data_IF_140796766939
#
_entry.id   IF_140796766939
#
_cell.length_a   1.000
_cell.length_b   1.000
_cell.length_c   1.000
_cell.angle_alpha   90.00
_cell.angle_beta   90.00
_cell.angle_gamma   90.00
#
_symmetry.space_group_name_H-M   'P 1'
#
loop_
_entity.id
_entity.type
_entity.pdbx_description
1 polymer ?
#
# COMPACT_ATOMS: atom_id res chain seq x y z
N UNK A 1 -16.33 -4.17 -1.12
CA UNK A 1 -15.67 -4.88 -2.22
C UNK A 1 -14.78 -3.52 -2.50
N UNK A 2 -13.37 -3.64 -1.75
CA UNK A 2 -12.42 -2.97 -3.25
C UNK A 2 -11.50 -4.10 -3.39
N UNK A 3 -11.55 -3.58 -4.86
CA UNK A 3 -10.55 -4.83 -5.67
C UNK A 3 -9.15 -4.11 -5.17
N UNK A 4 -8.30 -5.74 -4.57
CA UNK A 4 -6.96 -4.80 -4.46
C UNK A 4 -6.05 -6.31 -3.71
N UNK A 5 -6.55 -7.37 -4.44
CA UNK A 5 -5.78 -8.54 -3.84
C UNK A 5 -4.80 -8.50 -4.88
N UNK A 6 -3.40 -8.67 -4.53
CA UNK A 6 -2.71 -9.29 -2.60
C UNK A 6 -2.45 -8.36 -1.88
N UNK A 7 -2.85 -7.06 -1.78
CA UNK A 7 -2.44 -6.39 -0.82
C UNK A 7 -2.76 -6.25 0.62
N UNK A 8 -2.32 -6.87 1.71
CA UNK A 8 -2.88 -6.65 2.94
C UNK A 8 -4.00 -5.39 3.37
N UNK A 9 -4.85 -5.65 3.90
CA UNK A 9 -5.87 -4.36 4.10
C UNK A 9 -5.15 -3.09 5.02
N UNK A 10 -3.84 -3.73 6.02
CA UNK A 10 -2.88 -2.41 6.57
C UNK A 10 -2.60 -1.81 5.69
N UNK A 11 -1.84 -2.11 4.77
CA UNK A 11 -1.43 -1.51 3.58
C UNK A 11 -2.08 -1.24 1.85
N UNK A 12 -3.35 -1.37 1.97
CA UNK A 12 -4.32 -1.15 0.81
C UNK A 12 -5.39 0.10 0.70
N UNK A 13 -5.15 0.61 2.12
CA UNK A 13 -5.94 1.34 2.86
C UNK A 13 -5.36 3.00 2.57
N UNK A 14 -5.43 3.33 1.82
CA UNK A 14 -4.61 4.96 1.64
C UNK A 14 -4.75 5.88 2.90
N UNK A 15 -5.89 5.76 3.40
CA UNK A 15 -6.48 6.47 3.77
C UNK A 15 -6.10 6.59 5.60
N UNK A 16 -5.36 5.19 5.96
CA UNK A 16 -4.55 4.90 7.17
C UNK A 16 -3.31 5.77 7.59
N UNK A 17 -3.01 6.35 6.67
CA UNK A 17 -1.48 7.34 6.10
C UNK A 17 -1.44 8.26 5.28
N UNK A 18 -2.86 8.40 4.59
CA UNK A 18 -2.96 9.89 3.56
C UNK A 18 -4.56 10.58 3.85
N UNK A 19 -4.15 11.69 4.88
CA UNK A 19 -5.43 12.80 4.18
C UNK A 19 -5.39 12.88 2.55
N UNK A 20 -6.70 13.00 1.96
CA UNK A 20 -6.82 12.69 0.27
C UNK A 20 -6.47 14.17 0.02
N UNK A 21 -6.59 15.59 1.37
CA UNK A 21 -6.35 16.95 0.92
C UNK A 21 -5.20 16.88 0.99
N UNK A 22 -4.25 16.03 1.84
CA UNK A 22 -2.69 16.07 1.76
C UNK A 22 -2.12 15.73 0.41
N UNK A 23 -2.40 14.59 -0.17
CA UNK A 23 -2.06 13.53 -1.35
C UNK A 23 -1.64 14.50 -2.23
N UNK A 24 -2.73 15.29 -2.85
CA UNK A 24 -2.30 16.24 -3.98
C UNK A 24 -0.89 16.93 -3.46
N UNK A 25 -0.98 17.42 -2.60
CA UNK A 25 0.71 18.15 -2.65
C UNK A 25 0.93 17.71 -1.99
N UNK A 26 1.36 16.02 -1.37
CA UNK A 26 2.64 15.46 -1.06
C UNK A 26 2.82 15.60 -2.58
N UNK A 27 2.06 15.06 -3.17
CA UNK A 27 2.28 14.26 -4.71
C UNK A 27 2.67 15.23 -5.83
N UNK A 28 2.60 16.69 -5.56
CA UNK A 28 3.22 17.40 -6.35
C UNK A 28 4.27 17.62 -5.78
N UNK A 29 4.97 18.25 -4.31
CA UNK A 29 6.37 18.01 -4.38
C UNK A 29 6.97 16.69 -4.46
N UNK A 30 6.69 15.82 -4.09
CA UNK A 30 7.60 14.45 -4.54
C UNK A 30 7.72 14.38 -6.18
N UNK A 31 6.79 14.79 -6.85
CA UNK A 31 7.16 15.01 -8.31
C UNK A 31 8.00 16.29 -9.09
N UNK A 32 8.13 16.85 -8.46
CA UNK A 32 8.30 18.44 -8.85
C UNK A 32 9.97 18.72 -7.81
N UNK A 33 9.81 19.22 -6.66
CA UNK A 33 10.84 18.98 -5.82
C UNK A 33 11.65 18.37 -5.77
N UNK A 34 11.27 16.77 -5.63
CA UNK A 34 12.28 16.05 -5.63
C UNK A 34 12.73 15.81 -4.14
N UNK A 35 11.55 16.22 -3.08
CA UNK A 35 11.97 16.02 -1.65
C UNK A 35 12.31 14.53 -1.48
N UNK A 36 12.50 14.14 -0.09
CA UNK A 36 12.69 12.71 0.52
C UNK A 36 11.44 12.21 0.89
N UNK A 37 11.38 10.93 1.41
CA UNK A 37 10.32 10.29 1.87
C UNK A 37 9.63 10.50 3.09
N UNK A 38 11.08 11.00 3.75
CA UNK A 38 11.18 11.22 5.29
C UNK A 38 10.47 12.77 5.23
N UNK A 39 10.98 13.88 4.53
CA UNK A 39 10.38 15.26 4.30
C UNK A 39 8.90 15.08 4.06
N UNK A 40 8.49 14.19 2.90
CA UNK A 40 6.88 13.81 2.76
C UNK A 40 6.33 13.60 3.83
N UNK A 41 6.80 12.53 4.41
CA UNK A 41 6.25 11.94 5.66
C UNK A 41 6.53 13.14 7.20
N UNK A 42 7.01 14.05 6.88
CA UNK A 42 6.86 15.31 8.36
C UNK A 42 8.03 14.95 8.79
N UNK A 43 9.12 13.87 8.95
CA UNK A 43 9.82 13.90 9.48
C UNK A 43 9.38 12.47 10.22
N UNK A 44 8.09 11.97 10.09
CA UNK A 44 7.71 10.71 11.20
C UNK A 44 8.36 9.55 10.31
N UNK A 45 9.48 8.97 11.04
CA UNK A 45 9.72 7.34 10.49
C UNK A 45 8.98 6.59 10.08
N UNK A 46 8.26 6.14 11.15
CA UNK A 46 7.24 5.18 11.41
C UNK A 46 6.07 5.50 10.16
N UNK A 47 6.05 6.56 10.23
CA UNK A 47 5.16 6.43 8.35
C UNK A 47 5.85 6.41 7.07
N UNK A 48 7.32 6.71 7.03
CA UNK A 48 7.60 6.51 6.20
C UNK A 48 7.91 5.37 5.59
N UNK A 49 8.52 4.38 7.01
CA UNK A 49 8.04 2.87 6.64
C UNK A 49 7.22 2.12 6.03
N UNK A 50 5.89 2.52 6.58
CA UNK A 50 4.64 2.30 6.40
C UNK A 50 4.53 2.71 4.71
N UNK A 51 4.33 3.58 4.41
CA UNK A 51 4.60 4.48 2.54
C UNK A 51 5.35 3.42 2.04
N UNK A 52 6.68 2.99 2.46
CA UNK A 52 7.71 2.10 1.86
C UNK A 52 7.06 0.51 1.89
N UNK A 53 6.60 0.55 2.64
CA UNK A 53 6.13 -1.42 2.64
C UNK A 53 5.36 -1.41 1.31
N UNK A 54 4.22 -0.17 1.67
CA UNK A 54 3.07 0.07 0.72
C UNK A 54 3.67 -0.12 -1.08
N UNK A 55 4.42 0.36 -0.72
CA UNK A 55 5.28 1.20 -2.28
C UNK A 55 5.35 -0.38 -3.01
N UNK A 56 6.79 -1.19 -1.83
CA UNK A 56 7.07 -2.43 -2.39
C UNK A 56 6.07 -3.18 -2.25
N UNK A 57 4.89 -3.88 -1.62
CA UNK A 57 3.66 -4.40 -1.87
C UNK A 57 2.97 -4.04 -3.37
N UNK A 58 3.11 -2.78 -3.91
CA UNK A 58 2.39 -2.83 -4.71
C UNK A 58 3.31 -3.08 -6.21
N UNK A 59 4.49 -2.88 -5.74
CA UNK A 59 5.99 -3.00 -6.80
C UNK A 59 6.26 -4.70 -7.41
N UNK A 60 6.83 -4.87 -6.00
CA UNK A 60 7.34 -6.20 -6.43
C UNK A 60 6.00 -7.68 -5.99
N UNK A 61 4.57 -7.19 -5.82
CA UNK A 61 3.64 -7.78 -5.36
C UNK A 61 3.77 -8.06 -3.93
N UNK A 62 2.42 -9.03 -3.21
CA UNK A 62 3.06 -9.71 -2.10
C UNK A 62 3.55 -10.98 -1.86
N UNK A 63 4.43 -11.41 -1.40
CA UNK A 63 4.49 -12.70 -1.44
C UNK A 63 4.00 -13.43 -0.04
N UNK A 64 2.57 -13.85 -0.65
CA UNK A 64 1.75 -14.82 -0.19
C UNK A 64 2.24 -16.17 0.04
N UNK A 65 3.03 -16.62 0.82
CA UNK A 65 3.31 -18.19 1.32
C UNK A 65 2.05 -18.84 1.94
N UNK A 66 0.85 -18.27 1.11
CA UNK A 66 -0.19 -18.82 1.11
C UNK A 66 -0.36 -20.56 0.47
N UNK A 67 -0.41 -21.76 1.00
CA UNK A 67 -0.95 -22.71 0.19
C UNK A 67 -2.20 -22.04 -0.81
N UNK A 68 -2.61 -22.63 -2.28
CA UNK A 68 -3.20 -21.94 -3.08
C UNK A 68 -4.34 -22.56 -2.30
N UNK A 69 -5.44 -21.97 -2.18
CA UNK A 69 -6.54 -22.14 -1.91
C UNK A 69 -6.99 -22.98 -2.55
N UNK A 70 -6.81 -24.61 -1.09
CA UNK A 70 -7.06 -25.56 -2.17
C UNK A 70 -8.83 -25.28 -2.26
N UNK A 71 -8.55 -25.87 -3.70
CA UNK A 71 -10.10 -25.81 -4.87
C UNK A 71 -11.08 -26.51 -4.25
N UNK A 72 -11.92 -25.28 -3.09
CA UNK A 72 -13.01 -25.80 -2.71
C UNK A 72 -14.36 -26.24 -4.18
N UNK A 73 -13.71 -26.86 -5.07
CA UNK A 73 -14.98 -27.20 -6.06
C UNK A 73 -15.97 -28.20 -5.23
N UNK A 74 -17.29 -28.34 -4.47
CA UNK A 74 -17.76 -29.12 -3.98
C UNK A 74 -18.28 -30.22 -5.73
N UNK A 75 -17.38 -31.63 -5.22
CA UNK A 75 -18.09 -32.31 -6.20
C UNK A 75 -19.50 -32.23 -6.42
N UNK A 76 -19.90 -32.51 -7.78
CA UNK A 76 -21.30 -32.99 -8.38
C UNK A 76 -21.37 -33.98 -8.09
N UNK A 77 -22.57 -34.08 -7.07
CA UNK A 77 -23.75 -35.26 -7.04
C UNK A 77 -25.21 -34.97 -7.26
#
# INVERSE_FOLDING_TARGET
>A
DACGQPVPWEHCCPWIYFDGKLFQSKLIKAGRERVSLIELCDGQADLATKVEKMRQSILEGVNMNHPPPSALLPSPT
#
